data_IF_011652875475
#
_entry.id   IF_011652875475
#
_cell.length_a   1.000
_cell.length_b   1.000
_cell.length_c   1.000
_cell.angle_alpha   90.00
_cell.angle_beta   90.00
_cell.angle_gamma   90.00
#
_symmetry.space_group_name_H-M   'P 1'
#
loop_
_entity.id
_entity.type
_entity.pdbx_description
1 polymer ?
#
# COMPACT_ATOMS: atom_id res chain seq x y z
N UNK A 1 -11.81 20.09 12.74
CA UNK A 1 -10.33 19.48 12.65
C UNK A 1 -10.66 18.85 11.40
N UNK A 2 -10.20 18.58 10.44
CA UNK A 2 -10.52 17.96 8.86
C UNK A 2 -9.91 16.64 9.07
N UNK A 3 -10.95 15.40 8.93
CA UNK A 3 -10.08 14.58 8.97
C UNK A 3 -9.02 13.87 8.35
N UNK A 4 -8.17 13.17 8.81
CA UNK A 4 -6.94 12.85 7.75
C UNK A 4 -6.92 12.14 7.02
N UNK A 5 -6.53 12.14 5.67
CA UNK A 5 -6.82 11.16 4.64
C UNK A 5 -6.28 9.26 5.10
N UNK A 6 -6.90 8.45 4.69
CA UNK A 6 -6.79 7.36 5.28
C UNK A 6 -6.80 6.21 4.22
N UNK A 7 -5.21 5.72 4.42
CA UNK A 7 -4.48 4.91 2.95
C UNK A 7 -4.18 3.72 3.27
N UNK A 8 -5.65 2.22 2.30
CA UNK A 8 -4.63 1.28 3.06
C UNK A 8 -3.67 0.64 1.92
N UNK A 9 -2.57 -0.35 2.70
CA UNK A 9 -1.61 -0.67 1.48
C UNK A 9 -1.53 -2.29 1.58
N UNK A 10 -1.90 -2.70 0.54
CA UNK A 10 -1.20 -4.15 -0.24
C UNK A 10 -0.10 -4.40 0.73
N UNK A 11 0.43 -5.88 0.25
CA UNK A 11 1.79 -6.13 0.62
C UNK A 11 2.41 -5.63 -0.37
N UNK A 12 2.33 -5.90 -2.06
CA UNK A 12 2.73 -5.41 -2.96
C UNK A 12 3.16 -4.73 -2.89
N UNK A 13 3.02 -3.51 -2.92
CA UNK A 13 3.74 -2.29 -2.98
C UNK A 13 4.64 -1.50 -2.11
N UNK A 14 4.64 -2.53 -1.28
CA UNK A 14 5.68 -2.59 0.22
C UNK A 14 7.02 -3.64 -0.12
N UNK A 15 6.53 -4.65 -0.99
CA UNK A 15 7.58 -5.15 -1.44
C UNK A 15 8.11 -4.80 -2.44
N UNK A 16 7.92 -4.01 -3.47
CA UNK A 16 8.78 -3.18 -4.30
C UNK A 16 9.40 -2.09 -3.74
N UNK A 17 8.86 -1.71 -2.97
CA UNK A 17 9.59 -0.81 -2.06
C UNK A 17 10.99 -0.84 -1.35
N UNK A 18 10.59 -2.20 -0.85
CA UNK A 18 11.85 -2.82 0.09
C UNK A 18 12.84 -3.41 -1.08
N UNK A 19 12.69 -3.89 -2.27
CA UNK A 19 13.15 -4.25 -3.49
C UNK A 19 14.01 -2.95 -4.28
N UNK A 20 13.02 -2.12 -4.57
CA UNK A 20 13.87 -1.00 -4.94
C UNK A 20 15.11 -0.43 -3.65
N UNK A 21 14.42 -0.24 -3.05
CA UNK A 21 15.82 0.47 -2.09
C UNK A 21 17.21 -0.86 -2.00
N UNK A 22 16.84 -1.98 -1.54
CA UNK A 22 18.19 -2.97 -1.93
C UNK A 22 18.49 -3.01 -3.17
N UNK A 23 18.25 -2.62 -3.91
CA UNK A 23 18.84 -2.74 -5.62
C UNK A 23 18.53 -4.08 -6.35
N UNK A 24 17.08 -4.36 -6.25
CA UNK A 24 16.74 -5.71 -6.86
C UNK A 24 15.89 -5.07 -7.96
N UNK A 25 15.99 -5.51 -9.17
CA UNK A 25 15.70 -4.69 -10.82
C UNK A 25 13.97 -5.01 -10.43
N UNK A 26 13.43 -4.01 -10.60
CA UNK A 26 12.12 -3.93 -10.66
C UNK A 26 11.70 -2.83 -11.73
N UNK A 27 10.56 -2.92 -12.82
CA UNK A 27 10.69 -2.05 -13.75
C UNK A 27 9.66 -0.72 -13.52
N UNK A 28 9.80 -0.10 -14.20
CA UNK A 28 10.33 1.91 -14.13
C UNK A 28 8.87 1.70 -13.67
N UNK A 29 7.63 1.48 -14.05
CA UNK A 29 6.44 1.82 -13.11
C UNK A 29 6.44 1.50 -11.49
N UNK A 30 7.24 0.00 -11.52
CA UNK A 30 7.27 -0.25 -10.14
C UNK A 30 8.20 0.93 -9.03
N UNK A 31 9.42 1.24 -10.15
CA UNK A 31 10.19 2.00 -9.42
C UNK A 31 9.33 3.26 -8.90
N UNK A 32 8.92 3.99 -9.76
CA UNK A 32 7.59 4.74 -9.85
C UNK A 32 6.93 5.08 -8.43
N UNK A 33 5.85 4.27 -8.52
CA UNK A 33 5.32 3.55 -7.37
C UNK A 33 5.85 3.53 -6.11
N UNK A 34 7.16 2.78 -6.28
CA UNK A 34 8.47 2.66 -4.73
C UNK A 34 8.33 3.97 -4.38
N UNK A 35 8.85 5.27 -5.56
CA UNK A 35 9.18 6.60 -4.78
C UNK A 35 8.00 6.92 -4.07
N UNK A 36 6.64 7.26 -5.12
CA UNK A 36 5.52 7.85 -4.22
C UNK A 36 5.43 7.11 -2.78
N UNK A 37 5.46 5.44 -2.60
CA UNK A 37 5.31 5.26 -1.64
C UNK A 37 5.83 5.71 -0.37
N UNK A 38 7.59 5.99 -0.76
CA UNK A 38 7.95 6.65 -0.03
C UNK A 38 7.69 7.57 0.32
N UNK A 39 7.19 8.49 -0.59
CA UNK A 39 7.16 10.02 -0.54
C UNK A 39 6.03 9.61 0.88
N UNK A 40 4.86 9.00 0.68
CA UNK A 40 3.81 8.75 1.43
C UNK A 40 4.30 8.32 2.98
N UNK A 41 5.15 7.58 2.85
CA UNK A 41 5.44 7.19 4.66
C UNK A 41 6.05 8.26 5.23
N UNK A 42 6.66 9.44 4.36
CA UNK A 42 7.28 9.97 5.31
C UNK A 42 6.18 11.23 5.69
N UNK A 43 5.12 11.31 4.81
CA UNK A 43 3.71 12.04 4.85
C UNK A 43 3.27 11.29 6.38
N UNK A 44 3.06 10.10 6.41
CA UNK A 44 2.38 9.55 7.62
C UNK A 44 3.08 9.74 8.51
N UNK A 45 4.48 9.76 8.98
CA UNK A 45 5.61 10.08 9.87
C UNK A 45 5.23 11.33 10.48
N UNK A 46 5.08 12.35 9.47
CA UNK A 46 4.81 13.65 9.55
C UNK A 46 3.34 13.83 10.25
N UNK A 47 2.50 12.69 10.47
CA UNK A 47 0.80 12.71 10.47
C UNK A 47 0.22 13.49 9.79
N UNK A 48 0.33 13.53 8.37
CA UNK A 48 -0.17 14.59 7.66
C UNK A 48 -1.71 13.50 6.68
N UNK A 49 -1.34 12.10 6.92
CA UNK A 49 -1.99 10.99 6.58
C UNK A 49 -1.80 10.17 7.23
N UNK A 50 -2.84 9.15 7.40
CA UNK A 50 -3.05 7.56 7.88
C UNK A 50 -2.85 6.73 6.90
N UNK A 51 -1.89 5.89 7.49
CA UNK A 51 -1.55 4.38 6.40
C UNK A 51 -2.08 3.47 7.63
N UNK A 52 -2.68 2.24 6.49
CA UNK A 52 -3.15 0.91 7.43
C UNK A 52 -2.80 -0.05 6.53
N UNK A 53 -2.53 -1.01 6.90
CA UNK A 53 -2.23 -2.48 6.26
C UNK A 53 -2.61 -3.38 7.31
N UNK A 54 -2.94 -4.78 7.03
CA UNK A 54 -3.13 -5.76 7.64
C UNK A 54 -2.06 -6.14 8.57
N UNK A 55 -2.19 -6.99 9.72
CA UNK A 55 -1.40 -8.10 10.58
C UNK A 55 -0.82 -9.06 9.28
N UNK A 56 -1.76 -10.01 8.22
CA UNK A 56 -1.19 -10.70 7.53
C UNK A 56 -0.19 -10.66 6.00
N UNK A 57 -0.16 -8.63 6.11
CA UNK A 57 0.80 -8.07 4.89
C UNK A 57 1.99 -8.61 5.65
N UNK A 58 2.34 -8.69 6.95
CA UNK A 58 3.56 -9.54 7.42
C UNK A 58 3.78 -10.45 7.26
N UNK A 59 2.90 -11.59 6.99
CA UNK A 59 3.29 -12.45 6.45
C UNK A 59 3.57 -12.77 5.02
N UNK A 60 2.74 -11.91 4.20
CA UNK A 60 2.97 -12.12 2.51
C UNK A 60 4.13 -11.22 2.62
N UNK A 61 5.24 -10.11 3.25
CA UNK A 61 6.31 -9.09 2.89
C UNK A 61 7.17 -10.62 2.86
N UNK A 62 7.75 -11.56 2.02
CA UNK A 62 8.60 -12.42 1.81
C UNK A 62 9.75 -12.66 0.90
N UNK A 63 9.02 -11.54 0.04
CA UNK A 63 9.49 -12.08 -1.47
C UNK A 63 10.73 -11.34 -2.12
N UNK A 64 12.13 -11.58 -1.46
CA UNK A 64 13.24 -11.27 -1.66
C UNK A 64 13.84 -12.58 -2.32
N UNK A 65 13.98 -13.34 -3.36
CA UNK A 65 14.25 -14.59 -3.88
C UNK A 65 16.20 -14.52 -3.43
N UNK A 66 16.91 -13.63 -3.52
CA UNK A 66 18.62 -13.38 -3.49
C UNK A 66 18.32 -13.54 -2.21
N UNK A 67 18.98 -14.42 -1.82
CA UNK A 67 19.55 -14.36 -0.10
C UNK A 67 20.42 -13.25 0.56
N UNK A 68 21.28 -12.52 -0.54
CA UNK A 68 22.14 -11.51 -0.13
C UNK A 68 21.32 -10.32 0.40
N UNK A 69 19.91 -10.25 -1.19
CA UNK A 69 19.65 -9.18 -0.85
C UNK A 69 18.20 -9.14 0.30
N UNK A 70 17.94 -10.52 0.63
CA UNK A 70 17.03 -10.59 1.66
C UNK A 70 17.86 -9.92 2.89
N UNK A 71 18.81 -10.43 3.37
CA UNK A 71 19.42 -9.69 4.75
C UNK A 71 19.06 -8.90 4.75
N UNK A 72 19.37 -7.74 3.70
CA UNK A 72 19.50 -6.57 3.61
C UNK A 72 17.53 -6.12 3.68
N UNK A 73 16.70 -7.05 3.38
CA UNK A 73 15.51 -5.95 3.22
C UNK A 73 14.96 -6.95 4.31
N UNK A 74 15.10 -7.77 4.98
CA UNK A 74 14.37 -8.03 6.84
C UNK A 74 14.60 -6.60 7.40
N UNK A 75 15.41 -5.93 7.53
CA UNK A 75 15.29 -4.63 8.62
C UNK A 75 14.55 -3.72 7.91
N UNK A 76 14.34 -3.27 6.71
CA UNK A 76 13.28 -2.27 5.99
C UNK A 76 12.02 -2.84 5.77
N UNK A 77 11.84 -4.62 5.73
CA UNK A 77 10.31 -4.71 6.39
C UNK A 77 9.83 -4.43 8.08
N UNK A 78 10.74 -4.97 8.54
CA UNK A 78 10.86 -4.37 10.21
C UNK A 78 10.20 -2.87 10.21
N UNK A 79 11.09 -2.65 9.99
CA UNK A 79 11.14 -0.43 9.68
C UNK A 79 10.07 -0.40 9.54
N UNK A 80 9.41 -0.79 7.90
CA UNK A 80 7.91 -0.40 7.58
C UNK A 80 6.45 -0.94 8.25
N UNK A 81 7.00 -2.14 8.83
CA UNK A 81 5.48 -2.95 9.12
C UNK A 81 5.67 -2.91 11.07
N UNK A 82 6.58 -3.29 11.51
CA UNK A 82 6.81 -3.66 12.70
C UNK A 82 6.92 -2.76 13.78
N UNK A 83 8.28 -1.70 13.08
CA UNK A 83 8.76 -1.17 14.07
C UNK A 83 8.20 -0.12 15.02
N UNK A 84 7.17 0.15 14.82
CA UNK A 84 6.07 1.13 15.07
C UNK A 84 6.83 2.77 14.73
N UNK A 85 7.61 2.39 14.01
CA UNK A 85 8.07 3.65 13.32
C UNK A 85 7.91 4.13 11.66
N UNK A 86 7.28 3.34 11.02
CA UNK A 86 7.15 3.38 9.80
C UNK A 86 6.39 4.03 9.30
N UNK A 87 5.65 4.46 10.40
CA UNK A 87 3.92 5.07 9.67
C UNK A 87 3.14 4.65 9.84
N UNK A 88 3.08 2.83 9.73
CA UNK A 88 1.42 2.25 8.99
C UNK A 88 1.18 1.71 10.19
N UNK A 89 0.10 1.49 10.40
CA UNK A 89 -0.74 1.03 11.84
C UNK A 89 -1.38 0.07 10.80
N UNK A 90 -0.95 -1.24 11.59
CA UNK A 90 -1.19 -2.70 11.36
C UNK A 90 -2.68 -2.61 12.21
N UNK A 91 -3.71 -3.69 11.03
CA UNK A 91 -4.71 -4.00 11.68
C UNK A 91 -4.52 -5.62 11.88
N UNK A 92 -5.51 -6.16 13.02
CA UNK A 92 -5.44 -7.17 12.74
C UNK A 92 -6.78 -7.75 12.24
N UNK A 93 -7.39 -8.19 11.41
CA UNK A 93 -8.48 -8.72 10.92
C UNK A 93 -8.97 -10.00 11.87
N UNK A 94 -10.30 -9.33 12.13
CA UNK A 94 -10.90 -10.29 13.17
C UNK A 94 -12.46 -10.84 12.39
N UNK A 95 -12.99 -11.35 13.03
CA UNK A 95 -14.49 -12.30 12.60
C UNK A 95 -14.75 -11.40 11.57
N UNK A 96 -15.70 -10.37 11.77
CA UNK A 96 -16.32 -9.33 11.54
C UNK A 96 -15.76 -8.72 10.14
N UNK A 97 -14.42 -8.69 9.96
CA UNK A 97 -13.90 -8.52 8.45
C UNK A 97 -13.74 -9.62 7.52
N UNK A 98 -13.39 -10.56 7.81
CA UNK A 98 -13.74 -12.17 7.13
C UNK A 98 -15.26 -11.97 7.10
N UNK A 99 -15.68 -12.06 7.37
CA UNK A 99 -17.37 -11.76 7.16
C UNK A 99 -17.81 -10.78 5.83
N UNK A 100 -17.60 -10.03 6.25
CA UNK A 100 -17.53 -8.58 5.26
C UNK A 100 -16.70 -8.62 4.19
N UNK A 101 -15.48 -9.74 4.06
CA UNK A 101 -14.68 -10.07 2.88
C UNK A 101 -15.41 -11.06 2.28
N UNK A 102 -16.18 -12.02 2.84
CA UNK A 102 -17.41 -12.86 1.85
C UNK A 102 -18.69 -12.25 1.38
N UNK A 103 -19.04 -11.08 2.19
CA UNK A 103 -19.89 -10.01 1.38
C UNK A 103 -19.62 -9.28 0.41
N UNK A 104 -18.71 -8.71 0.47
CA UNK A 104 -17.91 -8.47 -0.84
C UNK A 104 -18.43 -8.90 -2.20
N UNK A 105 -17.51 -10.29 -2.10
CA UNK A 105 -18.74 -11.70 -3.26
C UNK A 105 -20.43 -11.41 -3.49
N UNK A 106 -20.77 -11.51 -2.22
CA UNK A 106 -22.52 -12.14 -1.96
C UNK A 106 -22.82 -11.20 -2.12
N UNK A 107 -22.43 -9.63 -1.56
CA UNK A 107 -23.83 -8.31 -2.10
C UNK A 107 -23.48 -7.59 -3.11
N UNK A 108 -22.01 -7.24 -3.16
CA UNK A 108 -21.77 -6.33 -3.68
C UNK A 108 -20.63 -7.07 -5.09
N UNK A 109 -21.26 -8.15 -5.58
CA UNK A 109 -20.14 -8.67 -6.57
C UNK A 109 -18.70 -8.56 -6.80
N UNK A 110 -17.99 -8.21 -5.78
CA UNK A 110 -16.57 -8.16 -5.98
C UNK A 110 -16.17 -9.13 -5.54
N UNK A 111 -15.63 -10.13 -7.18
CA UNK A 111 -14.67 -11.10 -7.04
C UNK A 111 -13.76 -11.09 -6.66
N UNK A 112 -13.10 -11.19 -5.31
CA UNK A 112 -11.73 -11.48 -4.71
C UNK A 112 -10.92 -12.80 -4.52
N UNK A 113 -9.85 -13.12 -3.92
CA UNK A 113 -9.70 -14.52 -3.75
C UNK A 113 -9.14 -14.19 -2.49
N UNK A 114 -9.48 -14.90 -1.24
CA UNK A 114 -8.53 -14.78 0.12
C UNK A 114 -8.07 -13.90 0.72
N UNK A 115 -6.78 -13.63 0.64
CA UNK A 115 -6.14 -12.39 1.64
C UNK A 115 -6.60 -11.32 1.07
N UNK A 116 -7.17 -11.09 -0.48
CA UNK A 116 -7.07 -9.33 -1.70
C UNK A 116 -8.75 -9.58 -0.89
N UNK A 117 -9.62 -10.33 -0.76
CA UNK A 117 -11.24 -9.92 -0.08
C UNK A 117 -10.40 -9.51 1.51
N UNK A 118 -9.91 -9.95 2.40
CA UNK A 118 -9.92 -9.38 3.61
C UNK A 118 -9.17 -8.50 3.96
N UNK A 119 -8.35 -7.68 2.70
CA UNK A 119 -7.25 -6.58 2.60
C UNK A 119 -8.34 -5.46 2.32
N UNK A 120 -9.20 -6.00 1.26
CA UNK A 120 -10.32 -4.83 0.46
C UNK A 120 -11.44 -4.37 2.17
N UNK A 121 -11.99 -5.70 2.71
CA UNK A 121 -12.75 -5.61 3.54
C UNK A 121 -12.50 -4.82 4.95
N UNK A 122 -10.55 -4.80 5.36
CA UNK A 122 -10.40 -4.41 6.56
C UNK A 122 -10.01 -2.96 5.97
N UNK A 123 -9.78 -2.05 4.48
CA UNK A 123 -9.78 -0.96 4.22
C UNK A 123 -10.87 -0.55 4.58
N UNK A 124 -11.96 -0.82 4.02
CA UNK A 124 -13.14 -0.38 3.77
C UNK A 124 -13.87 -0.01 5.56
N UNK A 125 -13.35 -1.51 6.37
CA UNK A 125 -13.85 -1.24 7.69
C UNK A 125 -13.22 -0.11 8.28
N UNK A 126 -11.83 0.33 8.04
CA UNK A 126 -10.94 1.56 8.49
C UNK A 126 -11.76 3.04 7.81
N UNK A 127 -12.38 2.46 7.11
CA UNK A 127 -13.06 3.96 5.95
C UNK A 127 -11.99 4.37 5.24
N UNK A 128 -11.00 3.56 4.91
CA UNK A 128 -10.01 4.43 4.06
C UNK A 128 -10.56 4.67 2.75
N UNK A 129 -9.77 5.62 2.58
CA UNK A 129 -10.20 7.07 1.55
C UNK A 129 -9.44 6.09 0.05
N UNK A 130 -8.88 5.84 -0.10
CA UNK A 130 -7.75 4.66 -1.09
C UNK A 130 -7.24 3.30 -0.51
N UNK A 131 -7.14 2.50 -1.65
CA UNK A 131 -6.23 0.94 -1.51
C UNK A 131 -5.06 1.23 -2.23
N UNK A 132 -4.14 1.28 -1.66
CA UNK A 132 -2.92 0.97 -3.00
C UNK A 132 -2.79 -0.59 -3.09
N UNK A 133 -2.51 -0.46 -4.43
CA UNK A 133 -2.45 -1.98 -4.89
C UNK A 133 -2.00 -2.29 -6.52
N UNK A 134 -1.17 -2.94 -6.82
CA UNK A 134 -0.79 -3.67 -7.89
C UNK A 134 -1.82 -5.01 -8.64
N UNK A 135 -2.89 -5.58 -8.27
CA UNK A 135 -3.10 -6.59 -8.81
C UNK A 135 -4.56 -6.02 -9.56
N UNK A 136 -4.32 -6.44 -11.12
CA UNK A 136 -5.33 -6.33 -12.18
C UNK A 136 -6.73 -6.53 -11.79
N UNK A 137 -6.97 -7.55 -11.05
CA UNK A 137 -8.40 -8.19 -10.42
C UNK A 137 -9.40 -6.90 -9.60
N UNK A 138 -8.11 -6.55 -8.29
CA UNK A 138 -8.71 -5.46 -7.58
C UNK A 138 -9.04 -4.37 -8.54
N UNK A 139 -7.58 -3.93 -9.47
CA UNK A 139 -8.28 -2.62 -10.62
C UNK A 139 -9.44 -2.66 -11.47
N UNK A 140 -10.21 -3.93 -11.90
CA UNK A 140 -11.49 -4.66 -12.27
C UNK A 140 -12.30 -4.22 -11.45
N UNK A 141 -12.41 -4.02 -10.20
CA UNK A 141 -13.36 -4.04 -9.26
C UNK A 141 -13.46 -2.46 -9.18
N UNK A 142 -12.71 -1.66 -9.49
CA UNK A 142 -12.63 -0.15 -9.12
C UNK A 142 -13.87 0.23 -9.31
N UNK A 143 -14.87 0.32 -9.87
CA UNK A 143 -15.98 0.94 -9.99
C UNK A 143 -17.07 0.54 -8.39
N UNK A 144 -16.88 -0.46 -8.43
CA UNK A 144 -17.47 -1.27 -7.26
C UNK A 144 -17.45 -0.65 -5.88
N UNK A 145 -15.48 -0.89 -5.92
CA UNK A 145 -14.97 0.17 -4.47
C UNK A 145 -15.34 1.21 -5.13
N UNK A 146 -15.08 2.14 -5.86
CA UNK A 146 -15.85 3.98 -5.41
C UNK A 146 -17.31 3.92 -5.15
N UNK A 147 -18.17 2.73 -5.68
CA UNK A 147 -19.71 2.66 -4.80
C UNK A 147 -19.87 2.57 -3.55
N UNK A 148 -18.77 1.67 -2.89
CA UNK A 148 -18.65 1.32 -1.63
C UNK A 148 -18.02 2.78 -0.43
N UNK A 149 -17.44 3.93 -1.71
CA UNK A 149 -16.21 5.33 -1.06
C UNK A 149 -15.15 4.41 -0.93
N UNK A 150 -14.67 4.21 -1.81
CA UNK A 150 -13.13 3.37 -1.63
C UNK A 150 -12.58 3.11 -3.27
N UNK A 151 -11.60 4.64 -3.04
CA UNK A 151 -10.72 4.61 -4.44
C UNK A 151 -9.60 3.53 -4.12
N UNK A 152 -9.70 2.43 -5.46
CA UNK A 152 -8.33 2.08 -5.56
C UNK A 152 -7.46 2.58 -6.77
N UNK A 153 -6.48 2.19 -6.54
CA UNK A 153 -5.11 2.72 -7.18
C UNK A 153 -4.12 2.38 -7.03
N UNK A 154 -2.78 2.51 -8.10
CA UNK A 154 -0.91 2.42 -7.80
C UNK A 154 -0.90 3.20 -7.00
N UNK A 155 0.16 3.23 -6.22
CA UNK A 155 0.80 4.29 -5.46
C UNK A 155 1.19 5.47 -5.97
N UNK A 156 1.66 5.55 -7.20
CA UNK A 156 1.49 6.83 -7.80
C UNK A 156 0.53 7.31 -8.38
N UNK A 157 -0.78 6.91 -8.32
CA UNK A 157 -1.64 7.46 -8.99
C UNK A 157 -2.78 7.89 -7.33
N UNK A 158 -2.08 8.30 -6.21
CA UNK A 158 -2.52 8.36 -4.86
C UNK A 158 -3.07 10.26 -5.16
N UNK A 159 -3.76 10.77 -5.01
CA UNK A 159 -4.35 11.92 -4.78
C UNK A 159 -4.15 12.86 -3.23
N UNK A 160 -3.79 11.88 -2.38
CA UNK A 160 -3.48 11.94 -0.84
C UNK A 160 -1.68 12.13 -0.82
N UNK A 161 -0.92 12.08 -1.62
CA UNK A 161 0.35 12.88 -1.18
C UNK A 161 0.19 14.18 -1.50
N UNK A 162 0.91 14.50 -0.10
CA UNK A 162 1.04 16.10 -0.39
C UNK A 162 1.93 16.59 -0.78
N UNK A 163 1.83 18.14 -1.66
CA UNK A 163 1.99 18.65 -2.61
C UNK A 163 4.22 18.92 -2.15
N UNK A 164 4.29 19.18 -1.12
CA UNK A 164 5.35 19.35 -0.91
C UNK A 164 6.18 17.86 -1.23
N UNK A 165 5.53 17.05 -0.87
CA UNK A 165 6.26 15.47 -1.35
C UNK A 165 6.50 15.64 -2.73
N UNK A 166 5.61 15.90 -3.54
CA UNK A 166 5.67 15.44 -4.88
C UNK A 166 6.81 16.86 -5.47
N UNK A 167 7.21 17.64 -5.17
CA UNK A 167 8.26 18.69 -5.63
C UNK A 167 9.52 18.05 -5.52
N UNK A 168 10.34 16.87 -4.76
CA UNK A 168 11.27 16.26 -5.01
C UNK A 168 11.44 15.30 -6.42
N UNK A 169 9.88 14.79 -6.92
CA UNK A 169 9.95 13.39 -8.09
C UNK A 169 10.55 14.95 -9.40
N UNK A 170 9.82 16.10 -9.61
CA UNK A 170 10.45 17.19 -10.16
C UNK A 170 12.34 17.20 -10.51
N UNK A 171 12.66 17.26 -9.41
CA UNK A 171 14.25 17.20 -9.23
C UNK A 171 15.38 16.03 -9.64
N UNK A 172 14.73 14.73 -9.36
CA UNK A 172 15.19 14.00 -9.69
C UNK A 172 14.78 13.46 -11.12
N UNK A 173 14.15 14.23 -12.07
CA UNK A 173 14.21 13.76 -13.31
C UNK A 173 15.59 15.16 -14.00
N UNK A 174 16.07 15.73 -12.87
CA UNK A 174 16.75 16.66 -13.26
C UNK A 174 18.31 16.00 -13.36
N UNK A 175 18.49 14.93 -13.01
CA UNK A 175 19.34 14.52 -12.40
C UNK A 175 20.17 12.93 -12.97
N UNK A 176 19.45 12.77 -13.93
CA UNK A 176 19.55 11.70 -15.01
C UNK A 176 20.26 11.95 -15.76
N UNK A 177 22.39 11.42 -15.72
CA UNK A 177 22.63 12.01 -16.90
C UNK A 177 22.31 11.22 -18.33
N UNK A 178 22.61 11.90 -19.22
CA UNK A 178 22.38 11.63 -20.66
C UNK A 178 23.57 10.22 -20.82
#
# INVERSE_FOLDING_TARGET
MTDKPKIYLDAAPIIDLVKFKVGVGIDLERERDAWHLQQLLKAARAEEVEIYTSTLTVAECTHVQDPAKLELAKPLFLQVLTSGRGGVKLVQPILSIVEDARNLRWSHGIHLKGMDSVHAATALKFRCDEFLHRDGKISGAGAAFQALGMRVCAPSDTQFLPNEYRQESLLMKEVAPQ
#
